data_IF_581255287773
#
_entry.id   IF_581255287773
#
_cell.length_a   1.000
_cell.length_b   1.000
_cell.length_c   1.000
_cell.angle_alpha   90.00
_cell.angle_beta   90.00
_cell.angle_gamma   90.00
#
_symmetry.space_group_name_H-M   'P 1'
#
loop_
_entity.id
_entity.type
_entity.pdbx_description
1 polymer ?
#
# COMPACT_ATOMS: atom_id res chain seq x y z
N UNK A 1 -33.38 21.44 -27.09
CA UNK A 1 -33.69 19.98 -27.64
C UNK A 1 -32.32 19.04 -26.85
N UNK A 2 -33.17 17.74 -26.17
CA UNK A 2 -31.72 16.80 -25.74
C UNK A 2 -31.15 16.05 -26.20
N UNK A 3 -29.80 16.26 -25.87
CA UNK A 3 -28.79 15.44 -26.67
C UNK A 3 -28.45 14.04 -26.44
N UNK A 4 -28.99 14.18 -25.15
CA UNK A 4 -28.92 12.89 -24.00
C UNK A 4 -29.85 11.73 -24.81
N UNK A 5 -30.91 11.97 -25.60
CA UNK A 5 -31.70 11.46 -26.37
C UNK A 5 -31.33 10.42 -27.46
N UNK A 6 -29.98 10.67 -28.49
CA UNK A 6 -29.57 10.76 -29.32
C UNK A 6 -28.97 9.18 -29.21
N UNK A 7 -27.97 9.22 -28.57
CA UNK A 7 -27.00 8.14 -28.02
C UNK A 7 -27.96 6.81 -27.64
N UNK A 8 -28.70 6.95 -26.98
CA UNK A 8 -29.47 5.50 -26.70
C UNK A 8 -30.19 4.85 -27.59
N UNK A 9 -30.13 5.35 -29.10
CA UNK A 9 -30.54 5.10 -29.93
C UNK A 9 -29.72 4.42 -31.09
N UNK A 10 -28.63 4.51 -30.89
CA UNK A 10 -27.49 3.66 -31.74
C UNK A 10 -27.10 2.47 -31.27
N UNK A 11 -27.62 2.08 -29.76
CA UNK A 11 -26.70 0.65 -29.17
C UNK A 11 -27.83 -0.05 -29.22
N UNK A 12 -28.98 -0.06 -29.67
CA UNK A 12 -30.33 -1.00 -29.23
C UNK A 12 -31.31 -1.28 -30.80
N UNK A 13 -30.95 -0.58 -31.74
CA UNK A 13 -31.30 -0.84 -32.95
C UNK A 13 -31.08 -2.40 -33.36
N UNK A 14 -32.46 -3.10 -33.72
CA UNK A 14 -31.91 -4.40 -34.27
C UNK A 14 -32.73 -4.65 -35.66
N UNK A 15 -31.84 -4.85 -36.73
CA UNK A 15 -32.66 -4.71 -38.11
C UNK A 15 -33.60 -6.28 -38.04
N UNK A 16 -35.25 -5.68 -38.06
CA UNK A 16 -35.80 -6.95 -38.13
C UNK A 16 -36.00 -7.61 -39.24
N UNK A 17 -35.09 -7.78 -40.86
CA UNK A 17 -34.39 -8.04 -41.82
C UNK A 17 -33.85 -9.76 -41.91
N UNK A 18 -32.87 -9.68 -40.33
CA UNK A 18 -32.10 -10.79 -41.03
C UNK A 18 -32.34 -12.24 -40.75
N UNK A 19 -32.48 -13.36 -41.04
CA UNK A 19 -32.97 -14.21 -40.47
C UNK A 19 -31.52 -15.06 -40.06
N UNK A 20 -31.72 -15.50 -38.78
CA UNK A 20 -30.81 -16.33 -37.73
C UNK A 20 -30.14 -17.52 -38.87
N UNK A 21 -28.62 -18.20 -38.41
CA UNK A 21 -28.04 -19.25 -39.25
C UNK A 21 -28.47 -20.45 -38.54
N UNK A 22 -28.71 -21.50 -39.44
CA UNK A 22 -29.20 -22.71 -39.04
C UNK A 22 -28.10 -23.79 -38.67
N UNK A 23 -28.09 -24.52 -37.28
CA UNK A 23 -27.25 -25.12 -37.20
C UNK A 23 -27.13 -26.11 -38.16
N UNK A 24 -26.05 -26.94 -39.02
CA UNK A 24 -26.50 -28.51 -39.55
C UNK A 24 -25.14 -29.50 -39.06
N UNK A 25 -25.83 -30.41 -38.73
CA UNK A 25 -24.76 -31.07 -38.22
C UNK A 25 -23.97 -32.03 -39.38
N UNK A 26 -22.63 -32.01 -39.54
CA UNK A 26 -22.16 -32.94 -40.60
C UNK A 26 -21.47 -34.08 -39.75
N UNK A 27 -21.59 -35.34 -40.27
CA UNK A 27 -21.68 -36.43 -39.55
C UNK A 27 -21.04 -37.26 -40.80
N UNK A 28 -19.31 -37.93 -40.72
CA UNK A 28 -19.05 -38.85 -41.46
C UNK A 28 -17.68 -39.58 -41.05
N UNK A 29 -17.49 -40.14 -40.44
CA UNK A 29 -16.23 -41.25 -40.21
C UNK A 29 -15.49 -41.97 -41.12
N UNK A 30 -14.66 -42.66 -41.44
CA UNK A 30 -14.31 -44.04 -40.86
C UNK A 30 -13.08 -44.35 -40.38
N UNK A 31 -13.10 -45.40 -39.52
CA UNK A 31 -12.46 -46.60 -38.69
C UNK A 31 -11.11 -46.66 -39.57
N UNK A 32 -10.02 -46.38 -39.04
CA UNK A 32 -8.65 -47.69 -38.59
C UNK A 32 -8.93 -48.09 -37.25
N UNK A 33 -8.74 -49.39 -36.57
CA UNK A 33 -8.87 -50.51 -35.16
C UNK A 33 -7.52 -51.06 -34.80
N UNK A 34 -7.22 -50.99 -33.83
CA UNK A 34 -6.79 -52.09 -32.91
C UNK A 34 -6.63 -51.94 -31.84
N UNK A 35 -7.14 -52.94 -31.24
CA UNK A 35 -7.11 -53.97 -30.12
C UNK A 35 -5.43 -53.83 -29.36
N UNK A 36 -5.29 -54.00 -28.43
CA UNK A 36 -5.56 -54.61 -26.87
C UNK A 36 -5.05 -53.43 -25.95
N UNK A 37 -5.39 -53.26 -24.33
CA UNK A 37 -5.51 -54.33 -23.64
C UNK A 37 -5.79 -54.34 -22.30
N UNK A 38 -6.19 -54.38 -20.99
CA UNK A 38 -6.02 -55.01 -19.32
C UNK A 38 -6.56 -53.80 -18.62
N UNK A 39 -7.60 -53.49 -17.93
CA UNK A 39 -7.71 -53.01 -16.97
C UNK A 39 -7.33 -53.41 -15.44
N UNK A 40 -6.93 -52.45 -14.31
CA UNK A 40 -7.86 -53.35 -12.94
C UNK A 40 -8.34 -51.64 -12.30
N UNK A 41 -9.34 -52.06 -12.05
CA UNK A 41 -10.63 -51.70 -11.33
C UNK A 41 -10.04 -50.84 -9.80
N UNK A 42 -10.38 -49.78 -9.71
CA UNK A 42 -10.63 -49.16 -8.11
C UNK A 42 -12.11 -49.71 -7.77
N UNK A 43 -12.07 -49.56 -6.10
CA UNK A 43 -13.04 -50.26 -5.33
C UNK A 43 -13.28 -48.41 -5.38
N UNK A 44 -15.46 -48.47 -5.30
CA UNK A 44 -15.76 -47.36 -4.63
C UNK A 44 -15.68 -47.84 -2.84
N UNK A 45 -15.62 -46.59 -2.32
CA UNK A 45 -16.18 -46.40 -1.01
C UNK A 45 -17.48 -45.59 -0.81
N UNK A 46 -18.93 -46.35 -0.36
CA UNK A 46 -19.89 -45.65 0.61
C UNK A 46 -19.58 -45.94 1.85
N UNK A 47 -20.19 -44.55 2.72
CA UNK A 47 -20.11 -44.10 3.84
C UNK A 47 -21.36 -45.03 4.96
N UNK A 48 -20.89 -46.23 5.46
CA UNK A 48 -21.83 -47.02 6.54
C UNK A 48 -22.78 -45.70 7.05
N UNK A 49 -23.85 -45.94 7.51
CA UNK A 49 -24.54 -45.26 8.36
C UNK A 49 -24.92 -46.12 9.34
N UNK A 50 -24.41 -46.05 10.64
CA UNK A 50 -24.74 -46.25 12.24
C UNK A 50 -25.85 -45.79 12.88
N UNK A 51 -26.85 -46.38 14.04
CA UNK A 51 -28.16 -45.70 14.25
C UNK A 51 -28.42 -46.88 15.44
N UNK A 52 -29.02 -46.25 16.41
CA UNK A 52 -29.37 -46.37 17.73
C UNK A 52 -27.80 -47.30 18.76
N UNK A 53 -28.24 -46.91 20.19
CA UNK A 53 -29.14 -46.47 20.75
C UNK A 53 -28.94 -45.43 21.72
N UNK A 54 -29.59 -44.99 22.58
CA UNK A 54 -30.08 -43.94 24.19
C UNK A 54 -30.12 -44.94 25.06
N UNK A 55 -29.14 -44.14 26.38
CA UNK A 55 -29.30 -44.40 27.68
C UNK A 55 -29.39 -43.00 28.82
N UNK A 56 -29.85 -42.98 29.59
CA UNK A 56 -30.49 -41.78 30.24
C UNK A 56 -29.22 -41.91 31.27
N UNK A 57 -28.52 -40.59 31.43
CA UNK A 57 -28.03 -39.92 32.90
C UNK A 57 -28.56 -38.69 33.01
N UNK A 58 -29.69 -37.93 33.67
CA UNK A 58 -29.87 -36.63 34.09
C UNK A 58 -28.62 -36.43 35.09
N UNK A 59 -27.89 -35.20 35.41
CA UNK A 59 -26.82 -34.71 36.50
C UNK A 59 -26.92 -33.61 36.92
N UNK A 60 -27.74 -33.16 37.73
CA UNK A 60 -28.11 -32.07 37.99
C UNK A 60 -26.42 -30.37 37.94
N UNK A 61 -27.23 -29.37 37.16
CA UNK A 61 -26.14 -28.08 37.39
C UNK A 61 -26.06 -27.78 39.21
N UNK A 62 -25.34 -27.38 39.80
CA UNK A 62 -25.17 -26.68 40.70
C UNK A 62 -25.50 -25.52 40.75
N UNK A 63 -26.42 -24.93 41.70
CA UNK A 63 -27.07 -23.68 41.77
C UNK A 63 -25.98 -22.87 42.07
N UNK A 64 -25.61 -21.60 41.46
CA UNK A 64 -24.93 -20.35 42.14
C UNK A 64 -25.45 -19.47 42.89
N UNK A 65 -25.79 -19.08 44.37
CA UNK A 65 -26.24 -18.57 45.28
C UNK A 65 -26.09 -17.10 44.82
N UNK A 66 -26.89 -16.20 44.57
CA UNK A 66 -27.11 -14.66 44.79
C UNK A 66 -26.83 -14.15 45.79
N UNK A 67 -25.92 -13.40 45.71
CA UNK A 67 -25.44 -12.52 46.98
C UNK A 67 -25.66 -10.73 46.44
N UNK A 68 -26.66 -10.28 46.88
CA UNK A 68 -27.32 -8.68 46.99
C UNK A 68 -25.97 -8.09 47.77
N UNK A 69 -26.00 -6.93 47.86
CA UNK A 69 -25.24 -6.17 48.07
C UNK A 69 -24.99 -5.45 49.82
N UNK A 70 -24.74 -5.44 50.65
CA UNK A 70 -24.74 -4.72 52.17
C UNK A 70 -24.50 -3.82 52.22
N UNK A 71 -25.11 -2.41 52.04
CA UNK A 71 -24.61 -1.16 52.27
C UNK A 71 -24.15 -0.36 53.84
N UNK A 72 -23.06 0.10 53.82
CA UNK A 72 -22.40 0.42 54.75
C UNK A 72 -21.86 1.90 55.32
N UNK A 73 -22.14 2.76 55.94
CA UNK A 73 -21.58 4.45 55.90
C UNK A 73 -20.51 4.39 57.51
N UNK A 74 -18.85 4.53 56.72
CA UNK A 74 -18.39 5.04 58.38
C UNK A 74 -17.38 5.76 58.15
N UNK A 75 -17.26 7.61 58.18
CA UNK A 75 -16.18 7.73 57.85
C UNK A 75 -16.00 8.11 60.15
N UNK A 76 -15.29 9.00 60.72
CA UNK A 76 -13.99 9.77 60.14
C UNK A 76 -12.46 10.08 60.69
N UNK A 77 -11.42 10.81 60.37
CA UNK A 77 -10.36 11.11 61.30
C UNK A 77 -9.12 10.14 61.23
N UNK A 78 -7.74 10.61 61.82
CA UNK A 78 -7.13 11.89 61.62
C UNK A 78 -6.01 11.88 61.36
N UNK A 79 -4.99 12.45 60.36
CA UNK A 79 -4.17 13.49 61.13
C UNK A 79 -2.84 13.77 60.42
N UNK A 80 -2.55 15.10 60.40
CA UNK A 80 -0.95 15.85 61.26
C UNK A 80 -0.36 15.70 59.64
N UNK A 81 0.05 16.57 58.35
CA UNK A 81 1.31 17.55 58.56
C UNK A 81 2.91 17.29 58.62
N UNK A 82 4.02 17.72 57.49
CA UNK A 82 3.52 19.03 56.06
C UNK A 82 5.20 18.71 55.46
N UNK A 83 5.25 19.17 54.58
CA UNK A 83 6.74 19.58 54.45
C UNK A 83 6.43 20.57 52.66
N UNK A 84 7.11 21.61 52.47
CA UNK A 84 6.42 22.91 51.87
C UNK A 84 6.91 22.53 49.94
N UNK A 85 6.26 23.20 49.37
CA UNK A 85 6.80 23.82 47.85
C UNK A 85 6.42 24.93 47.55
N UNK A 86 7.10 25.69 47.39
CA UNK A 86 6.78 27.27 46.62
C UNK A 86 7.70 27.27 44.63
N UNK A 87 7.26 27.83 44.30
CA UNK A 87 6.05 28.26 43.10
C UNK A 87 5.65 28.32 41.77
N UNK A 88 4.91 27.87 41.59
CA UNK A 88 4.71 28.12 39.72
C UNK A 88 5.96 29.09 39.17
N UNK A 89 6.28 28.94 38.06
CA UNK A 89 5.80 29.66 36.69
C UNK A 89 5.91 28.81 35.25
N UNK A 90 4.56 28.99 34.90
CA UNK A 90 4.07 28.31 33.54
C UNK A 90 5.28 29.01 32.64
N UNK A 91 5.40 29.15 31.43
CA UNK A 91 4.66 30.09 30.39
C UNK A 91 3.96 28.87 29.12
N UNK A 92 2.56 29.38 29.25
CA UNK A 92 1.75 28.81 27.92
C UNK A 92 2.42 28.86 27.27
N UNK A 93 2.27 28.15 26.40
CA UNK A 93 2.17 28.13 24.80
C UNK A 93 1.28 27.29 24.02
N UNK A 94 0.27 28.42 23.59
CA UNK A 94 -0.56 27.32 22.49
C UNK A 94 -1.00 25.80 22.31
N UNK A 95 -2.26 25.74 22.26
CA UNK A 95 -3.16 24.50 21.57
C UNK A 95 -2.88 25.16 19.98
N UNK A 96 -2.05 24.69 18.90
CA UNK A 96 -2.23 24.70 17.91
C UNK A 96 -2.44 22.81 17.59
N UNK A 97 -3.35 23.02 16.64
CA UNK A 97 -4.24 22.09 16.27
C UNK A 97 -3.48 20.68 15.32
N UNK A 98 -3.98 20.01 15.00
CA UNK A 98 -3.27 18.99 14.33
C UNK A 98 -3.40 19.69 12.51
N UNK A 99 -2.32 20.59 12.64
CA UNK A 99 -1.72 21.06 10.99
C UNK A 99 -0.91 19.43 10.33
N UNK A 100 -2.12 19.66 9.26
CA UNK A 100 -1.82 18.49 8.27
C UNK A 100 -0.56 18.93 7.53
N UNK A 101 0.18 18.12 7.13
CA UNK A 101 1.39 18.36 6.21
C UNK A 101 1.21 18.60 4.81
N UNK A 102 0.42 19.46 4.42
CA UNK A 102 -0.14 20.02 2.83
C UNK A 102 1.39 20.32 2.25
N UNK A 103 1.90 19.57 1.27
CA UNK A 103 2.89 20.10 0.64
C UNK A 103 2.32 21.42 -0.04
N UNK A 104 2.99 22.73 -0.45
CA UNK A 104 2.30 23.99 -0.71
C UNK A 104 2.05 23.47 -2.30
N UNK A 105 0.70 23.49 -2.80
CA UNK A 105 0.40 23.81 -3.77
C UNK A 105 0.83 25.04 -4.58
N UNK A 106 1.64 24.88 -5.91
CA UNK A 106 2.57 25.76 -6.88
C UNK A 106 0.86 27.14 -7.46
N UNK A 107 1.08 28.08 -6.89
CA UNK A 107 0.09 29.01 -7.76
C UNK A 107 0.05 28.82 -9.34
N UNK A 108 -1.06 28.64 -9.76
CA UNK A 108 -1.06 28.66 -11.70
C UNK A 108 -0.08 29.57 -11.85
N UNK A 109 0.21 29.29 -13.21
CA UNK A 109 1.12 30.64 -14.46
C UNK A 109 -0.37 29.99 -15.60
N UNK A 110 -0.85 31.48 -16.39
CA UNK A 110 -2.19 31.37 -17.14
C UNK A 110 -1.68 30.52 -18.29
N UNK A 111 -2.92 30.43 -18.78
CA UNK A 111 -3.75 29.82 -20.21
C UNK A 111 -2.90 29.92 -21.11
N UNK A 112 -1.94 29.04 -21.15
CA UNK A 112 -1.40 29.03 -23.21
C UNK A 112 -2.14 27.76 -23.97
N UNK A 113 -3.27 27.92 -24.49
CA UNK A 113 -3.71 27.29 -26.01
C UNK A 113 -3.53 27.73 -27.27
N UNK A 114 -2.58 26.68 -27.35
CA UNK A 114 -2.26 27.05 -28.72
C UNK A 114 -1.54 25.30 -29.12
N UNK A 115 -2.35 24.69 -29.56
CA UNK A 115 -2.26 23.49 -30.93
C UNK A 115 -2.46 23.99 -31.94
N UNK A 116 -0.74 23.62 -32.64
CA UNK A 116 -0.69 24.10 -34.07
C UNK A 116 0.05 22.91 -35.31
N UNK A 117 -0.84 21.95 -35.21
CA UNK A 117 -1.02 21.33 -36.77
C UNK A 117 -0.81 22.18 -37.46
N UNK A 118 0.41 22.07 -38.39
CA UNK A 118 0.13 22.20 -40.14
C UNK A 118 1.42 21.84 -40.45
N UNK A 119 1.39 21.75 -41.64
CA UNK A 119 2.70 21.23 -42.69
C UNK A 119 2.93 22.33 -43.92
N UNK A 120 4.65 22.11 -44.26
CA UNK A 120 4.98 21.74 -45.29
C UNK A 120 6.49 22.01 -45.69
N UNK A 121 7.12 20.96 -46.39
CA UNK A 121 8.01 20.66 -47.23
C UNK A 121 9.46 21.73 -47.33
N UNK A 122 10.19 20.83 -47.98
CA UNK A 122 11.98 21.21 -47.82
C UNK A 122 12.87 22.74 -48.79
N UNK A 123 13.46 23.19 -48.23
CA UNK A 123 14.98 23.64 -49.01
C UNK A 123 16.15 23.88 -48.16
N UNK A 124 17.10 23.96 -48.69
CA UNK A 124 18.68 23.16 -48.54
C UNK A 124 19.19 24.28 -47.94
N UNK A 125 20.23 23.50 -46.82
CA UNK A 125 21.30 23.45 -46.39
C UNK A 125 22.53 24.73 -46.10
N UNK A 126 22.46 25.19 -44.81
CA UNK A 126 24.01 25.65 -44.74
C UNK A 126 24.16 25.89 -42.99
N UNK A 127 24.98 25.26 -42.48
CA UNK A 127 25.80 25.72 -40.84
C UNK A 127 24.57 24.99 -39.79
N UNK A 128 25.37 23.57 -39.20
CA UNK A 128 24.94 23.81 -38.09
C UNK A 128 25.34 24.28 -36.84
N UNK A 129 24.66 24.70 -36.21
CA UNK A 129 25.62 25.11 -34.94
C UNK A 129 25.31 23.87 -33.71
N UNK A 130 26.37 23.29 -33.08
CA UNK A 130 26.34 22.10 -32.10
C UNK A 130 25.70 22.83 -31.11
N UNK A 131 25.01 21.61 -30.45
CA UNK A 131 24.07 22.24 -29.22
C UNK A 131 25.10 21.93 -27.52
N UNK A 132 25.41 22.92 -27.35
CA UNK A 132 25.96 22.68 -25.85
C UNK A 132 25.20 21.93 -24.96
N UNK A 133 25.39 20.74 -24.74
CA UNK A 133 24.72 19.74 -23.66
C UNK A 133 25.54 20.27 -22.41
N UNK A 134 25.01 21.34 -21.91
CA UNK A 134 25.41 21.68 -19.91
C UNK A 134 24.59 19.96 -19.67
N UNK A 135 25.88 18.96 -19.63
CA UNK A 135 25.75 17.73 -18.88
C UNK A 135 26.15 18.36 -17.02
N UNK A 136 24.80 18.18 -16.50
CA UNK A 136 24.96 18.35 -15.29
C UNK A 136 25.55 17.74 -14.21
N UNK A 137 26.69 17.65 -14.10
CA UNK A 137 27.68 16.50 -13.65
C UNK A 137 26.99 15.68 -12.44
N UNK A 138 26.54 15.08 -12.72
CA UNK A 138 26.29 13.61 -11.39
C UNK A 138 27.44 12.97 -11.68
N UNK A 139 27.85 12.32 -10.80
CA UNK A 139 29.20 11.92 -10.42
C UNK A 139 28.60 10.23 -10.99
N UNK A 140 29.32 9.56 -11.94
CA UNK A 140 28.74 8.73 -12.33
C UNK A 140 28.99 7.25 -10.78
N UNK A 141 27.58 7.44 -10.28
CA UNK A 141 27.36 5.89 -9.19
C UNK A 141 28.41 5.07 -9.41
N UNK A 142 29.33 4.17 -8.99
CA UNK A 142 30.00 3.20 -9.17
C UNK A 142 28.85 1.99 -9.17
N UNK A 143 28.88 1.60 -10.51
CA UNK A 143 27.36 0.43 -10.60
C UNK A 143 27.78 -0.58 -9.43
N UNK A 144 28.95 -1.00 -9.40
CA UNK A 144 29.42 -2.35 -8.16
C UNK A 144 28.40 -1.99 -6.73
N UNK A 145 28.45 -0.62 -6.82
CA UNK A 145 27.81 -0.66 -5.03
C UNK A 145 26.39 -0.80 -5.12
N UNK A 146 25.48 -0.49 -6.24
CA UNK A 146 24.02 -1.27 -6.51
C UNK A 146 23.79 -2.40 -7.12
N UNK A 147 24.97 -3.40 -7.55
CA UNK A 147 24.75 -4.79 -7.76
C UNK A 147 25.20 -5.15 -6.17
N UNK A 148 26.09 -4.60 -5.46
CA UNK A 148 26.25 -5.35 -3.86
C UNK A 148 24.45 -5.70 -2.85
N UNK A 149 24.00 -4.67 -3.50
CA UNK A 149 22.74 -4.39 -2.22
C UNK A 149 22.05 -5.27 -3.57
N UNK A 150 21.80 -5.12 -4.91
CA UNK A 150 20.92 -6.34 -5.22
C UNK A 150 21.29 -7.74 -5.33
N UNK A 151 22.33 -7.65 -4.76
CA UNK A 151 22.94 -9.15 -4.46
C UNK A 151 22.07 -9.50 -2.66
N UNK A 152 22.82 -8.81 -2.21
CA UNK A 152 21.85 -8.87 -0.52
C UNK A 152 20.30 -9.11 -0.77
N UNK A 153 19.61 -8.22 -1.69
CA UNK A 153 18.13 -8.58 -2.10
C UNK A 153 17.58 -10.05 -2.36
N UNK A 154 18.70 -10.57 -3.20
CA UNK A 154 18.56 -11.51 -3.92
C UNK A 154 18.97 -12.55 -2.89
N UNK A 155 19.35 -12.48 -2.02
CA UNK A 155 19.61 -13.52 -0.53
C UNK A 155 18.24 -13.51 0.18
N UNK A 156 17.27 -12.99 -0.12
CA UNK A 156 15.99 -12.99 0.75
C UNK A 156 15.35 -14.70 0.49
N UNK A 157 15.34 -15.07 1.45
CA UNK A 157 14.56 -16.73 1.49
C UNK A 157 12.86 -16.56 1.88
N UNK A 158 12.58 -15.34 2.47
CA UNK A 158 11.51 -15.04 3.26
C UNK A 158 10.34 -15.61 2.09
N UNK A 159 9.37 -16.32 2.09
CA UNK A 159 8.04 -15.82 1.48
C UNK A 159 7.02 -14.86 1.10
N UNK A 160 6.50 -14.72 0.26
CA UNK A 160 5.72 -13.63 -0.18
C UNK A 160 4.50 -13.86 0.87
N UNK A 161 4.22 -12.35 1.54
CA UNK A 161 2.76 -11.99 2.91
C UNK A 161 2.24 -10.94 2.57
N UNK A 162 0.53 -11.02 2.17
CA UNK A 162 0.24 -9.75 1.91
C UNK A 162 0.51 -8.77 3.26
N UNK A 163 0.59 -9.39 4.27
CA UNK A 163 1.12 -8.21 5.57
C UNK A 163 2.40 -8.57 6.43
N UNK A 164 2.95 -8.04 6.53
CA UNK A 164 4.27 -8.54 7.96
C UNK A 164 3.99 -7.58 8.72
N UNK A 165 4.41 -7.44 10.10
CA UNK A 165 4.98 -6.79 10.77
C UNK A 165 6.85 -6.91 10.84
N UNK A 166 7.38 -5.40 10.74
CA UNK A 166 9.08 -5.46 10.19
C UNK A 166 9.51 -5.18 11.31
N UNK A 167 9.03 -3.95 11.97
CA UNK A 167 9.62 -3.48 13.77
C UNK A 167 8.24 -3.51 14.33
N UNK A 168 8.64 -3.60 15.86
CA UNK A 168 7.91 -2.97 16.87
C UNK A 168 6.87 -2.02 16.43
N UNK A 169 5.34 -2.80 16.35
CA UNK A 169 4.58 -1.64 15.74
C UNK A 169 4.65 -0.88 13.96
N UNK A 170 5.18 -1.53 13.59
CA UNK A 170 5.17 -1.11 11.98
C UNK A 170 5.31 -2.80 11.14
N UNK A 171 4.05 -2.83 10.09
CA UNK A 171 3.87 -3.38 9.77
C UNK A 171 3.90 -3.40 8.09
N UNK A 172 4.47 -4.09 7.32
CA UNK A 172 4.55 -3.80 5.61
C UNK A 172 3.46 -5.17 4.97
N UNK A 173 2.21 -3.97 3.51
CA UNK A 173 1.84 -5.17 2.94
C UNK A 173 0.92 -4.57 1.88
N UNK A 174 0.05 -5.58 0.90
CA UNK A 174 -0.34 -4.55 -0.08
C UNK A 174 -1.57 -4.43 -0.37
N UNK A 175 -1.90 -3.87 -1.43
CA UNK A 175 -2.71 -3.32 -1.68
C UNK A 175 -4.40 -3.59 -0.72
N UNK A 176 -4.62 -4.22 -1.00
CA UNK A 176 -5.68 -5.96 -0.44
C UNK A 176 -5.89 -5.86 0.88
N UNK A 177 -4.91 -5.39 1.58
CA UNK A 177 -4.73 -5.64 2.97
C UNK A 177 -4.92 -3.84 3.30
N UNK A 178 -4.67 -3.04 2.62
CA UNK A 178 -4.99 -2.00 2.55
C UNK A 178 -6.38 -1.20 2.65
N UNK A 179 -7.41 -1.84 1.36
CA UNK A 179 -8.50 -1.78 1.21
C UNK A 179 -9.54 -2.61 2.60
N UNK A 180 -8.52 -3.36 2.96
CA UNK A 180 -9.26 -4.21 4.12
C UNK A 180 -9.43 -3.76 5.67
N UNK A 181 -10.89 -2.79 5.87
CA UNK A 181 -11.00 -1.71 6.91
C UNK A 181 -10.99 -2.35 8.25
N UNK A 182 -11.65 -3.78 7.99
CA UNK A 182 -11.95 -4.83 9.36
C UNK A 182 -10.11 -5.12 9.92
N UNK A 183 -9.94 -5.53 9.10
CA UNK A 183 -7.87 -6.27 9.05
C UNK A 183 -7.26 -4.95 9.65
N UNK A 184 -7.52 -3.69 9.08
CA UNK A 184 -6.90 -2.39 9.46
C UNK A 184 -7.20 -2.58 11.29
N UNK A 185 -8.62 -2.21 11.91
CA UNK A 185 -8.85 -2.16 13.01
C UNK A 185 -8.30 -3.63 13.84
N UNK A 186 -8.71 -5.05 12.91
CA UNK A 186 -8.01 -5.85 13.58
C UNK A 186 -6.31 -5.89 14.17
N UNK A 187 -5.56 -5.50 13.39
CA UNK A 187 -4.07 -5.36 13.49
C UNK A 187 -4.17 -4.09 14.88
N UNK A 188 -5.01 -3.18 14.97
CA UNK A 188 -4.69 -1.98 15.19
C UNK A 188 -4.42 -0.88 15.01
N UNK A 189 -4.67 -0.87 13.75
CA UNK A 189 -3.53 0.34 12.82
C UNK A 189 -3.60 1.92 13.59
N UNK A 190 -3.07 2.36 13.61
CA UNK A 190 -3.31 4.19 13.96
C UNK A 190 -2.92 5.24 12.51
N UNK A 191 -2.11 4.58 11.90
CA UNK A 191 -1.05 5.50 10.95
C UNK A 191 -1.11 4.51 9.60
N UNK A 192 -1.53 5.32 8.74
CA UNK A 192 -1.31 4.28 6.82
C UNK A 192 -0.24 5.65 6.08
N UNK A 193 0.92 4.95 5.62
CA UNK A 193 1.46 5.37 4.58
C UNK A 193 1.50 4.81 2.98
N UNK A 194 0.63 5.36 2.28
CA UNK A 194 0.17 4.87 1.10
C UNK A 194 1.33 5.23 -0.25
N UNK A 195 2.41 4.71 0.35
CA UNK A 195 3.67 4.95 -0.87
C UNK A 195 3.25 4.12 -2.38
N UNK A 196 2.26 4.44 -2.89
CA UNK A 196 1.62 3.95 -4.51
C UNK A 196 0.23 5.30 -4.30
N UNK A 197 0.39 6.44 -3.52
CA UNK A 197 -0.82 7.18 -3.43
C UNK A 197 -1.31 7.91 -4.92
N UNK A 198 -2.49 7.92 -5.62
CA UNK A 198 -2.41 8.53 -6.61
C UNK A 198 -2.34 10.30 -6.86
N UNK A 199 -1.64 10.47 -7.84
CA UNK A 199 -1.25 11.83 -8.08
C UNK A 199 -2.65 12.67 -8.39
N UNK A 200 -2.28 14.34 -7.57
CA UNK A 200 -4.35 14.84 -7.29
C UNK A 200 -3.61 16.03 -8.28
N UNK A 201 -3.97 15.45 -9.57
CA UNK A 201 -3.64 16.52 -11.17
C UNK A 201 -5.53 17.26 -11.42
N UNK A 202 -4.73 18.20 -11.74
CA UNK A 202 -6.60 18.85 -11.73
C UNK A 202 -7.42 17.96 -13.04
N UNK A 203 -6.86 17.44 -13.54
CA UNK A 203 -7.43 16.45 -14.47
C UNK A 203 -8.29 15.00 -13.67
N UNK A 204 -7.97 14.35 -12.93
CA UNK A 204 -7.79 14.01 -12.51
C UNK A 204 -9.18 14.23 -10.82
N UNK A 205 -9.01 15.32 -10.44
CA UNK A 205 -10.04 16.14 -10.11
C UNK A 205 -11.34 16.54 -10.44
N UNK A 206 -11.44 16.69 -11.73
CA UNK A 206 -12.65 17.08 -12.62
C UNK A 206 -12.81 15.64 -12.90
N UNK A 207 -12.73 14.45 -12.54
CA UNK A 207 -13.29 13.03 -12.67
C UNK A 207 -12.70 12.44 -14.09
N UNK A 208 -11.37 13.68 -15.16
CA UNK A 208 -11.16 12.79 -16.15
C UNK A 208 -9.88 11.69 -15.53
N UNK A 209 -10.12 10.76 -15.22
CA UNK A 209 -8.85 9.67 -15.21
C UNK A 209 -8.55 8.84 -16.12
N UNK A 210 -7.17 8.85 -16.50
CA UNK A 210 -7.09 7.56 -18.11
C UNK A 210 -6.43 6.46 -17.08
N UNK A 211 -6.50 5.21 -17.98
CA UNK A 211 -5.32 4.28 -17.09
C UNK A 211 -4.03 4.10 -16.84
N UNK A 212 -3.98 4.68 -17.22
CA UNK A 212 -2.02 5.49 -17.24
C UNK A 212 -1.82 5.72 -15.71
N UNK A 213 -3.03 7.13 -15.22
CA UNK A 213 -2.94 7.91 -14.01
C UNK A 213 -3.39 6.53 -12.96
N UNK A 214 -3.93 5.74 -13.88
CA UNK A 214 -4.68 4.78 -12.46
C UNK A 214 -3.96 3.51 -12.32
N UNK A 215 -3.22 3.25 -13.02
CA UNK A 215 -1.75 2.03 -13.02
C UNK A 215 -1.33 2.27 -11.96
N UNK A 216 -1.22 0.84 -11.17
CA UNK A 216 0.41 0.95 -10.32
C UNK A 216 0.20 1.85 -9.07
N UNK A 217 -1.08 2.66 -8.64
CA UNK A 217 -1.37 3.67 -7.74
C UNK A 217 -2.68 2.28 -6.86
N UNK A 218 -3.00 3.13 -5.49
CA UNK A 218 -3.44 3.01 -4.53
C UNK A 218 -4.39 4.08 -4.22
N UNK A 219 -5.78 3.79 -4.68
CA UNK A 219 -7.06 4.88 -4.04
C UNK A 219 -7.55 4.66 -2.72
N UNK A 220 -6.87 4.20 -1.35
CA UNK A 220 -7.05 4.32 -0.43
C UNK A 220 -7.32 5.68 0.69
N UNK A 221 -7.68 6.96 -0.24
CA UNK A 221 -7.22 7.90 0.14
C UNK A 221 -7.87 8.40 1.61
N UNK A 222 -7.50 9.69 2.53
CA UNK A 222 -7.87 9.60 4.10
C UNK A 222 -9.97 9.20 3.99
N UNK A 223 -10.21 9.41 3.27
CA UNK A 223 -11.89 9.49 3.34
C UNK A 223 -12.29 8.01 3.33
N UNK A 224 -11.63 7.05 2.80
CA UNK A 224 -11.61 6.07 2.69
C UNK A 224 -11.43 5.42 4.09
N UNK A 225 -10.79 5.69 4.92
CA UNK A 225 -10.87 5.19 6.55
C UNK A 225 -11.78 6.10 7.31
N UNK A 226 -12.71 6.90 6.76
CA UNK A 226 -13.21 7.85 7.73
C UNK A 226 -14.31 7.26 8.54
N UNK A 227 -14.55 7.67 9.60
CA UNK A 227 -14.99 7.00 10.67
C UNK A 227 -14.01 6.65 11.92
N UNK A 228 -12.71 6.13 11.41
CA UNK A 228 -11.77 5.84 12.18
C UNK A 228 -10.74 6.23 12.95
N UNK A 229 -10.23 6.08 13.72
CA UNK A 229 -8.51 7.00 14.24
C UNK A 229 -7.36 6.88 13.59
N UNK A 230 -7.39 6.98 12.07
CA UNK A 230 -6.66 6.37 11.13
C UNK A 230 -6.21 7.62 10.90
N UNK A 231 -4.55 7.43 11.21
CA UNK A 231 -3.76 9.55 10.43
C UNK A 231 -3.16 8.49 9.17
N UNK A 232 -3.59 9.04 7.73
CA UNK A 232 -3.33 8.71 6.60
C UNK A 232 -1.89 9.66 6.03
N UNK A 233 -1.15 9.06 5.43
CA UNK A 233 -0.25 9.85 4.52
C UNK A 233 -0.38 9.00 2.86
N UNK A 234 -0.30 9.75 1.93
CA UNK A 234 -0.54 9.46 0.77
C UNK A 234 0.66 10.07 0.24
N UNK A 235 1.88 9.55 -0.39
CA UNK A 235 2.94 9.03 -1.13
C UNK A 235 2.83 9.09 -2.93
N UNK A 236 2.76 10.09 -3.62
CA UNK A 236 2.58 9.56 -5.03
C UNK A 236 3.70 9.32 -6.01
N UNK A 237 3.94 7.95 -5.59
CA UNK A 237 4.83 7.55 -6.41
C UNK A 237 4.49 7.13 -8.18
N UNK A 238 4.92 6.78 -9.04
CA UNK A 238 4.72 5.46 -10.22
C UNK A 238 5.98 5.31 -10.54
N UNK A 239 6.31 3.97 -11.48
CA UNK A 239 7.19 3.26 -11.75
C UNK A 239 8.64 3.94 -12.67
N UNK A 240 8.36 5.16 -12.57
CA UNK A 240 9.37 6.22 -13.62
C UNK A 240 9.21 7.34 -12.62
N UNK A 241 8.95 7.34 -11.08
CA UNK A 241 9.59 8.65 -9.88
C UNK A 241 10.44 8.50 -9.46
N UNK A 242 11.47 9.31 -9.38
CA UNK A 242 12.27 9.74 -7.91
C UNK A 242 11.70 9.52 -6.95
N UNK A 243 11.88 8.40 -6.05
CA UNK A 243 11.58 7.96 -4.12
C UNK A 243 12.28 8.08 -3.29
N UNK A 244 13.63 9.07 -4.02
CA UNK A 244 14.58 9.85 -2.75
C UNK A 244 13.55 10.78 -2.57
N UNK A 245 13.03 11.65 -2.78
CA UNK A 245 12.09 13.41 -2.35
C UNK A 245 11.02 12.54 -1.62
N UNK A 246 10.89 11.24 -1.71
CA UNK A 246 9.74 11.05 -0.32
C UNK A 246 10.50 10.05 1.17
N UNK A 247 11.94 10.00 0.57
CA UNK A 247 12.70 9.33 1.89
C UNK A 247 12.82 10.24 3.37
N UNK A 248 12.46 11.51 3.49
CA UNK A 248 12.57 12.35 4.01
C UNK A 248 11.14 12.47 5.01
N UNK A 249 10.07 12.97 4.04
CA UNK A 249 8.72 12.65 4.33
C UNK A 249 8.38 11.73 5.10
N UNK A 250 8.21 10.83 4.41
CA UNK A 250 8.16 9.31 5.00
C UNK A 250 9.18 9.18 6.23
N UNK A 251 10.10 8.80 6.65
CA UNK A 251 11.08 8.78 7.75
C UNK A 251 10.39 10.02 8.97
N UNK A 252 9.91 11.02 8.38
CA UNK A 252 9.04 12.13 9.38
C UNK A 252 7.80 11.21 9.61
N UNK A 253 7.39 11.09 9.17
CA UNK A 253 5.76 10.40 9.41
C UNK A 253 5.95 9.19 10.00
N UNK A 254 6.93 8.36 9.93
CA UNK A 254 6.71 7.24 10.98
C UNK A 254 7.56 7.31 12.49
N UNK A 255 8.35 8.36 12.53
CA UNK A 255 8.83 8.78 13.54
C UNK A 255 8.09 9.77 14.40
N UNK A 256 7.52 10.38 14.07
CA UNK A 256 6.27 11.05 14.38
C UNK A 256 5.03 10.27 15.24
N UNK A 257 4.79 9.23 14.23
CA UNK A 257 3.95 8.20 14.70
C UNK A 257 4.22 7.36 16.49
N UNK A 258 5.73 6.67 15.79
CA UNK A 258 6.24 6.49 16.60
C UNK A 258 6.60 6.85 18.27
N UNK A 259 6.43 8.58 18.37
CA UNK A 259 6.74 8.93 19.74
C UNK A 259 5.72 8.59 20.69
N UNK A 260 4.46 7.93 20.56
CA UNK A 260 3.44 6.98 21.19
C UNK A 260 3.81 5.32 21.36
N UNK A 261 4.01 4.71 22.22
CA UNK A 261 4.11 3.57 21.60
C UNK A 261 3.03 2.44 21.05
N UNK A 262 1.75 2.92 21.64
CA UNK A 262 0.70 2.41 21.05
C UNK A 262 0.23 2.32 19.83
N UNK A 263 1.02 3.18 18.92
CA UNK A 263 0.85 3.98 17.77
C UNK A 263 1.44 2.94 16.70
N UNK A 264 0.69 1.78 15.83
CA UNK A 264 0.65 0.76 14.76
C UNK A 264 0.66 1.90 13.61
N UNK A 265 1.89 1.40 12.81
CA UNK A 265 2.22 1.85 11.50
C UNK A 265 1.96 0.95 10.36
N UNK A 266 1.15 1.14 9.40
CA UNK A 266 0.66 0.56 8.18
C UNK A 266 1.52 1.13 7.12
N UNK A 267 2.57 0.53 6.20
CA UNK A 267 3.31 1.27 4.64
C UNK A 267 2.66 0.06 4.17
N UNK A 268 2.23 0.58 2.74
CA UNK A 268 2.09 -0.41 1.85
C UNK A 268 1.94 0.54 0.62
N UNK A 269 2.21 -0.59 -0.85
CA UNK A 269 2.09 0.00 -2.13
C UNK A 269 1.28 -1.24 -2.59
N UNK A 270 1.25 -1.08 -3.93
CA UNK A 270 0.11 -2.16 -4.59
C UNK A 270 0.59 -3.53 -4.49
N UNK A 271 1.72 -4.01 -4.41
CA UNK A 271 2.14 -5.84 -3.82
C UNK A 271 2.93 -5.73 -2.23
N UNK A 272 3.32 -4.43 -2.27
CA UNK A 272 4.37 -4.59 -0.84
C UNK A 272 5.66 -4.85 -0.37
N UNK A 273 5.90 -4.97 -2.03
CA UNK A 273 7.26 -5.66 -2.15
C UNK A 273 8.77 -4.29 -2.61
N UNK A 274 7.64 -3.48 -3.11
CA UNK A 274 9.29 -1.96 -3.71
C UNK A 274 8.93 -0.98 -2.87
N UNK A 275 8.30 -0.12 -3.05
CA UNK A 275 8.09 1.27 -2.67
C UNK A 275 7.76 1.42 -1.27
N UNK A 276 7.23 0.24 -1.17
CA UNK A 276 6.31 0.52 0.62
C UNK A 276 8.30 -0.47 1.63
N UNK A 277 8.34 -1.27 1.33
CA UNK A 277 9.82 -1.45 1.61
C UNK A 277 10.67 -0.60 1.52
N UNK A 278 11.19 -0.04 0.43
CA UNK A 278 12.04 1.33 0.08
C UNK A 278 11.98 2.50 1.12
N UNK A 279 10.83 2.62 1.36
CA UNK A 279 10.70 3.86 2.23
C UNK A 279 10.92 3.47 3.84
N UNK A 280 10.64 1.86 3.98
CA UNK A 280 11.15 1.88 5.37
C UNK A 280 12.58 1.58 5.70
N UNK A 281 13.31 1.17 4.88
CA UNK A 281 14.87 0.85 4.45
C UNK A 281 15.26 2.64 4.53
N UNK A 282 14.66 3.60 4.14
CA UNK A 282 15.32 4.91 4.21
C UNK A 282 15.06 5.06 5.92
N UNK A 283 13.89 4.62 6.31
CA UNK A 283 13.68 5.11 7.75
C UNK A 283 14.71 4.42 8.71
N UNK A 284 15.17 3.32 8.69
CA UNK A 284 16.04 2.52 9.44
C UNK A 284 17.34 3.49 9.22
N UNK A 285 17.24 3.74 8.37
CA UNK A 285 19.17 4.52 8.04
C UNK A 285 18.79 6.10 8.51
N UNK A 286 17.58 6.56 8.54
CA UNK A 286 17.55 8.27 8.76
C UNK A 286 17.40 8.35 10.53
N UNK A 287 16.82 7.20 10.74
CA UNK A 287 15.96 7.33 12.09
C UNK A 287 16.73 6.10 13.16
N UNK A 288 17.21 5.11 12.44
CA UNK A 288 18.31 3.87 13.64
C UNK A 288 19.43 4.02 12.99
N UNK A 289 19.90 4.83 12.12
CA UNK A 289 21.63 4.76 11.72
C UNK A 289 22.05 3.60 11.69
N UNK A 290 21.13 2.94 10.58
CA UNK A 290 21.28 1.59 9.91
C UNK A 290 22.47 2.35 8.59
N UNK A 291 23.41 1.33 8.61
CA UNK A 291 23.65 1.67 6.78
C UNK A 291 22.18 0.37 6.08
N UNK A 292 22.88 1.08 5.24
CA UNK A 292 22.22 0.43 3.68
C UNK A 292 22.41 -1.12 3.81
N UNK A 293 23.39 -1.35 3.93
CA UNK A 293 23.68 -2.53 3.81
C UNK A 293 23.15 -2.93 5.18
N UNK A 294 22.95 -3.07 5.92
CA UNK A 294 22.18 -3.48 7.53
C UNK A 294 21.24 -3.08 7.43
N UNK A 295 20.16 -2.42 7.13
CA UNK A 295 18.67 -2.25 7.09
C UNK A 295 18.11 -3.07 5.71
N UNK A 296 19.16 -3.45 4.65
CA UNK A 296 18.72 -4.36 3.32
C UNK A 296 18.86 -6.10 4.85
N UNK A 297 19.97 -6.47 5.20
CA UNK A 297 20.53 -7.43 5.64
C UNK A 297 19.28 -7.78 7.26
N UNK A 298 18.99 -6.90 7.79
CA UNK A 298 17.66 -6.92 8.42
C UNK A 298 16.30 -7.45 7.97
N UNK A 299 15.96 -6.17 7.15
CA UNK A 299 14.48 -5.95 6.35
C UNK A 299 14.53 -7.60 5.67
N UNK A 300 15.14 -7.89 4.49
CA UNK A 300 15.83 -9.82 4.09
C UNK A 300 14.91 -11.02 5.07
N UNK A 301 15.45 -10.53 5.92
CA UNK A 301 15.08 -11.80 6.72
C UNK A 301 13.75 -11.85 7.96
N UNK A 302 13.13 -11.03 7.43
CA UNK A 302 11.68 -11.34 8.46
C UNK A 302 10.67 -10.78 7.10
N UNK A 303 10.83 -9.87 5.86
CA UNK A 303 9.82 -9.78 4.52
C UNK A 303 10.55 -10.45 3.53
N UNK A 304 9.82 -10.78 2.73
CA UNK A 304 9.79 -11.00 1.25
C UNK A 304 10.05 -9.37 0.34
N UNK A 305 10.98 -8.75 0.02
CA UNK A 305 10.61 -7.78 -0.54
C UNK A 305 11.80 -7.81 -1.80
N UNK A 306 11.66 -6.77 -2.79
CA UNK A 306 11.92 -6.82 -4.41
C UNK A 306 11.80 -5.18 -4.53
N UNK A 307 13.05 -4.23 -3.96
CA UNK A 307 12.91 -2.67 -4.33
C UNK A 307 13.46 -2.89 -6.24
N UNK A 308 13.27 -2.29 -6.61
CA UNK A 308 14.06 -1.70 -7.96
C UNK A 308 15.57 -1.68 -8.14
N UNK A 309 16.34 -1.59 -9.16
CA UNK A 309 17.54 -1.27 -8.96
C UNK A 309 17.63 0.37 -8.98
N UNK A 310 16.82 1.02 -9.56
CA UNK A 310 16.72 2.56 -9.15
C UNK A 310 16.39 2.79 -7.52
N UNK A 311 15.73 2.57 -7.31
CA UNK A 311 15.60 2.33 -5.37
C UNK A 311 16.67 2.09 -4.75
N UNK A 312 17.48 1.37 -5.24
CA UNK A 312 18.39 0.48 -4.28
C UNK A 312 19.71 1.29 -4.76
N UNK A 313 19.77 2.19 -6.28
CA UNK A 313 20.47 2.92 -6.17
C UNK A 313 20.37 4.62 -5.48
N UNK A 314 19.27 5.16 -5.31
CA UNK A 314 18.30 5.74 -4.78
C UNK A 314 19.07 5.65 -2.69
N UNK A 315 18.59 4.53 -2.28
CA UNK A 315 18.91 4.25 -0.64
C UNK A 315 20.75 4.08 -1.15
N UNK A 316 21.46 3.76 -1.95
CA UNK A 316 22.78 3.84 -1.56
C UNK A 316 23.00 5.17 -1.61
N UNK A 317 23.01 6.07 -2.53
CA UNK A 317 23.37 7.81 -2.76
C UNK A 317 22.69 8.33 -1.08
N UNK A 318 21.32 7.79 -0.81
CA UNK A 318 21.36 8.25 1.13
C UNK A 318 22.07 7.89 1.80
N UNK A 319 22.86 6.60 1.52
CA UNK A 319 23.55 5.65 2.52
C UNK A 319 25.09 7.13 2.19
N UNK A 320 25.48 7.22 1.45
CA UNK A 320 26.81 8.31 1.08
C UNK A 320 26.53 9.78 1.96
N UNK A 321 25.26 9.99 1.92
CA UNK A 321 25.17 11.10 2.66
C UNK A 321 24.87 11.55 3.62
N UNK A 322 24.41 10.22 4.79
CA UNK A 322 24.23 10.07 5.99
C UNK A 322 25.19 9.64 6.73
N UNK A 323 26.30 8.58 5.98
CA UNK A 323 27.82 8.84 6.47
C UNK A 323 28.82 9.74 6.16
N UNK A 324 28.09 11.05 5.55
CA UNK A 324 29.39 12.63 5.18
C UNK A 324 28.67 13.57 6.55
N UNK A 325 28.33 13.15 7.68
CA UNK A 325 27.40 14.12 8.39
C UNK A 325 27.68 13.65 10.03
#
# INVERSE_FOLDING_TARGET
MNIIGAFFKMLFWRDPAVPEPVCVPDASTPEQTSEMDLVPSVPEMEPEIDQADPEESCVPVPSVPEMEPEFDQADPEESCVPVPSVPEMEPEFDLAGPEQLCVPVPSLPDLDLVDSDESCVPGPSSAVPKPNARTSKQDPFPEEDCFQLYRRVKACTMRYKPVTQVWNNIFIGNEETARDRMRMKELGITHILNAAAMKKKLRILLGIRWEKDIKDTVDTGASYYRGTKIRYCGLPTTKTSDISKYFMPAAKFIHKARKNSENKVFIHCTDGVNYAPTLFLAYLMIHLSMTVEDAIDYLVKVKYIKPDIDSLRQLAILNKKLVRK
#
